data_IF_431582618812
#
_entry.id   IF_431582618812
#
_cell.length_a   1.000
_cell.length_b   1.000
_cell.length_c   1.000
_cell.angle_alpha   90.00
_cell.angle_beta   90.00
_cell.angle_gamma   90.00
#
_symmetry.space_group_name_H-M   'P 1'
#
loop_
_entity.id
_entity.type
_entity.pdbx_description
1 polymer ?
#
# COMPACT_ATOMS: atom_id res chain seq x y z
N UNK A 1 20.94 -21.13 -15.26
CA UNK A 1 21.22 -20.26 -15.43
C UNK A 1 21.07 -19.18 -16.55
N UNK A 2 20.83 -19.78 -17.71
CA UNK A 2 20.08 -18.50 -18.76
C UNK A 2 18.69 -18.53 -18.82
N UNK A 3 18.01 -19.80 -18.49
CA UNK A 3 16.49 -19.26 -17.71
C UNK A 3 16.32 -18.53 -16.87
N UNK A 4 17.18 -17.77 -15.70
CA UNK A 4 16.74 -17.29 -14.89
C UNK A 4 17.06 -15.69 -15.37
N UNK A 5 17.80 -15.97 -16.30
CA UNK A 5 18.42 -14.50 -16.65
C UNK A 5 17.50 -14.07 -17.56
N UNK A 6 17.02 -14.98 -18.19
CA UNK A 6 16.16 -14.43 -19.61
C UNK A 6 14.90 -13.70 -18.75
N UNK A 7 14.41 -14.35 -17.57
CA UNK A 7 13.58 -14.13 -16.76
C UNK A 7 13.81 -12.50 -16.06
N UNK A 8 15.05 -12.29 -15.54
CA UNK A 8 15.35 -10.81 -15.40
C UNK A 8 14.86 -9.89 -16.23
N UNK A 9 15.36 -10.16 -17.55
CA UNK A 9 15.55 -9.22 -18.62
C UNK A 9 14.33 -9.34 -19.24
N UNK A 10 13.11 -9.99 -19.22
CA UNK A 10 11.60 -9.87 -19.38
C UNK A 10 10.99 -8.97 -18.18
N UNK A 11 11.38 -8.92 -17.31
CA UNK A 11 10.93 -7.95 -16.01
C UNK A 11 11.60 -6.44 -16.34
N UNK A 12 12.21 -6.44 -16.67
CA UNK A 12 13.05 -5.07 -17.65
C UNK A 12 12.40 -4.70 -18.34
N UNK A 13 11.38 -5.39 -19.19
CA UNK A 13 11.01 -4.91 -20.43
C UNK A 13 10.99 -5.51 -21.80
N UNK A 14 12.34 -6.14 -21.64
CA UNK A 14 12.40 -7.34 -23.45
C UNK A 14 11.41 -8.35 -23.40
N UNK A 15 11.38 -8.64 -24.33
CA UNK A 15 10.43 -10.05 -24.98
C UNK A 15 11.59 -10.86 -24.87
N UNK A 16 11.03 -12.14 -25.27
CA UNK A 16 12.09 -13.57 -25.03
C UNK A 16 12.72 -13.57 -26.23
N UNK A 17 12.79 -13.27 -27.25
CA UNK A 17 13.64 -13.21 -28.60
C UNK A 17 14.86 -12.08 -28.15
N UNK A 18 14.06 -10.81 -27.82
CA UNK A 18 15.07 -9.30 -27.31
C UNK A 18 16.37 -9.87 -26.24
N UNK A 19 15.80 -10.82 -25.19
CA UNK A 19 16.28 -11.25 -24.09
C UNK A 19 17.29 -12.15 -24.71
N UNK A 20 16.71 -13.39 -25.30
CA UNK A 20 18.14 -14.06 -26.16
C UNK A 20 19.32 -13.60 -27.05
N UNK A 21 18.56 -12.40 -27.81
CA UNK A 21 19.77 -11.91 -28.66
C UNK A 21 20.84 -10.73 -27.43
N UNK A 22 20.43 -10.26 -26.61
CA UNK A 22 21.37 -9.72 -25.72
C UNK A 22 22.15 -10.22 -25.09
N UNK A 23 21.85 -11.84 -24.53
CA UNK A 23 22.46 -12.23 -23.77
C UNK A 23 23.68 -13.40 -25.16
N UNK A 24 23.39 -13.85 -26.41
CA UNK A 24 24.19 -13.94 -27.41
C UNK A 24 24.80 -12.56 -27.50
N UNK A 25 24.81 -11.43 -27.49
CA UNK A 25 25.86 -10.60 -27.20
C UNK A 25 26.82 -10.24 -26.23
N UNK A 26 26.27 -10.68 -25.42
CA UNK A 26 26.72 -10.48 -24.42
C UNK A 26 28.08 -11.52 -24.29
N UNK A 27 27.48 -12.78 -24.62
CA UNK A 27 28.49 -14.24 -24.36
C UNK A 27 29.79 -14.10 -25.59
N UNK A 28 29.36 -13.60 -26.68
CA UNK A 28 29.90 -13.12 -27.70
C UNK A 28 31.10 -12.31 -27.70
N UNK A 29 30.51 -11.63 -27.29
CA UNK A 29 31.14 -10.14 -26.97
C UNK A 29 30.84 -9.74 -28.33
N UNK A 30 31.96 -8.90 -28.89
CA UNK A 30 31.91 -7.78 -30.51
C UNK A 30 32.05 -9.26 -31.36
N UNK A 31 30.87 -8.98 -31.62
CA UNK A 31 30.15 -10.21 -33.27
C UNK A 31 29.52 -9.67 -34.39
N UNK A 32 30.00 -10.48 -35.39
CA UNK A 32 28.90 -10.21 -36.39
C UNK A 32 27.81 -10.63 -36.26
N UNK A 33 26.28 -10.35 -36.58
CA UNK A 33 25.15 -10.67 -36.82
C UNK A 33 24.50 -12.12 -37.05
N UNK A 34 25.82 -12.70 -37.50
CA UNK A 34 25.60 -13.88 -38.12
C UNK A 34 25.84 -14.70 -37.18
N UNK A 35 27.03 -14.50 -36.78
CA UNK A 35 27.55 -15.42 -34.85
C UNK A 35 25.91 -15.08 -33.93
N UNK A 36 25.60 -13.57 -33.76
CA UNK A 36 24.61 -13.58 -32.56
C UNK A 36 23.85 -14.09 -32.93
N UNK A 37 23.25 -14.36 -34.37
CA UNK A 37 22.05 -14.90 -34.75
C UNK A 37 21.84 -16.51 -34.47
N UNK A 38 23.24 -16.88 -34.77
CA UNK A 38 23.51 -18.43 -34.45
C UNK A 38 23.88 -19.03 -32.75
N UNK A 39 23.92 -17.70 -32.38
CA UNK A 39 23.77 -18.10 -30.90
C UNK A 39 22.65 -18.73 -30.23
N UNK A 40 22.10 -17.20 -30.57
CA UNK A 40 20.46 -16.73 -30.37
C UNK A 40 19.60 -17.85 -30.47
N UNK A 41 20.07 -18.51 -31.75
CA UNK A 41 18.77 -19.33 -32.48
C UNK A 41 17.73 -18.76 -33.13
N UNK A 42 18.15 -17.51 -33.25
CA UNK A 42 17.31 -16.83 -34.12
C UNK A 42 17.38 -16.70 -35.75
N UNK A 43 16.71 -16.59 -37.14
CA UNK A 43 17.25 -16.60 -38.14
C UNK A 43 18.02 -14.80 -38.36
N UNK A 44 18.64 -14.99 -39.35
CA UNK A 44 19.68 -13.45 -39.37
C UNK A 44 18.71 -12.39 -39.30
N UNK A 45 17.60 -11.78 -40.61
CA UNK A 45 16.76 -10.79 -40.95
C UNK A 45 16.41 -10.64 -39.72
N UNK A 46 15.47 -11.11 -38.75
CA UNK A 46 14.51 -10.85 -37.41
C UNK A 46 15.75 -10.83 -36.44
N UNK A 47 16.96 -11.42 -36.32
CA UNK A 47 18.03 -10.95 -35.61
C UNK A 47 18.85 -8.96 -35.73
N UNK A 48 18.51 -8.48 -37.23
CA UNK A 48 18.94 -7.53 -37.43
C UNK A 48 18.02 -6.68 -36.67
N UNK A 49 16.46 -6.76 -36.78
CA UNK A 49 15.41 -6.27 -36.50
C UNK A 49 15.33 -5.81 -35.12
N UNK A 50 16.10 -6.64 -34.39
CA UNK A 50 16.04 -7.17 -32.58
C UNK A 50 17.64 -6.16 -32.28
N UNK A 51 18.47 -6.06 -32.74
CA UNK A 51 19.85 -5.63 -32.65
C UNK A 51 19.28 -3.86 -32.81
N UNK A 52 18.60 -3.54 -33.71
CA UNK A 52 18.13 -2.20 -34.17
C UNK A 52 16.98 -1.54 -32.98
N UNK A 53 16.25 -2.94 -32.33
CA UNK A 53 15.28 -2.47 -31.38
C UNK A 53 16.42 -2.53 -30.08
N UNK A 54 17.36 -3.11 -29.43
CA UNK A 54 18.22 -3.20 -28.46
C UNK A 54 19.08 -1.94 -28.48
N UNK A 55 19.88 -1.43 -29.84
CA UNK A 55 20.64 -0.27 -29.90
C UNK A 55 19.16 0.91 -29.80
N UNK A 56 18.61 0.81 -30.46
CA UNK A 56 17.89 2.28 -29.43
C UNK A 56 17.03 2.19 -28.26
N UNK A 57 17.41 0.68 -27.44
CA UNK A 57 17.04 0.80 -26.12
C UNK A 57 18.25 1.02 -25.19
N UNK A 58 19.60 1.30 -25.91
CA UNK A 58 20.75 1.46 -25.00
C UNK A 58 21.84 0.27 -24.73
N UNK A 59 21.00 -1.07 -24.77
CA UNK A 59 21.63 -2.13 -24.20
C UNK A 59 22.15 -3.22 -25.61
N UNK A 60 22.28 -2.76 -26.82
CA UNK A 60 23.57 -2.98 -27.83
C UNK A 60 24.46 -1.82 -28.42
N UNK A 61 25.55 -1.92 -28.87
CA UNK A 61 26.40 -0.70 -29.61
C UNK A 61 26.93 -1.80 -30.53
N UNK A 62 27.04 -0.80 -31.88
CA UNK A 62 27.65 -1.43 -33.28
C UNK A 62 29.00 -0.38 -33.39
N UNK A 63 29.74 -0.97 -34.59
CA UNK A 63 30.58 -0.27 -35.74
C UNK A 63 30.80 -1.33 -36.57
N UNK A 64 31.41 -0.43 -37.44
CA UNK A 64 31.43 -1.03 -38.93
C UNK A 64 32.63 -1.49 -39.52
N UNK A 65 33.70 -2.97 -39.25
CA UNK A 65 34.89 -2.73 -39.74
C UNK A 65 34.43 -3.67 -40.96
N UNK A 66 35.48 -2.99 -42.20
CA UNK A 66 35.67 -3.98 -43.58
C UNK A 66 33.80 -4.30 -44.05
N UNK A 67 33.56 -2.72 -43.79
CA UNK A 67 31.68 -3.29 -44.55
C UNK A 67 31.13 -4.06 -43.83
N UNK A 68 31.52 -4.88 -42.84
CA UNK A 68 30.60 -5.57 -41.78
C UNK A 68 30.73 -5.16 -40.32
N UNK A 69 29.21 -5.13 -40.46
CA UNK A 69 28.47 -4.23 -38.66
C UNK A 69 29.05 -5.55 -37.97
N UNK A 70 29.58 -4.94 -36.79
CA UNK A 70 29.71 -5.74 -35.09
C UNK A 70 29.09 -5.18 -34.13
N UNK A 71 28.37 -6.07 -33.77
CA UNK A 71 28.13 -5.74 -32.53
C UNK A 71 28.41 -6.14 -31.02
N UNK A 72 28.06 -5.08 -30.34
CA UNK A 72 28.84 -5.50 -28.42
C UNK A 72 27.61 -5.34 -27.74
N UNK A 73 26.98 -5.85 -27.13
CA UNK A 73 26.53 -5.93 -25.29
C UNK A 73 27.11 -4.86 -24.77
N UNK A 74 25.88 -3.80 -24.46
CA UNK A 74 26.53 -3.04 -23.14
C UNK A 74 26.64 -4.24 -22.04
N UNK A 75 27.86 -3.57 -21.58
CA UNK A 75 28.26 -3.85 -20.01
C UNK A 75 26.68 -4.03 -18.80
N UNK A 76 26.73 -5.08 -18.37
CA UNK A 76 25.42 -4.64 -17.53
C UNK A 76 25.67 -3.63 -15.91
N UNK A 77 26.59 -4.06 -15.63
CA UNK A 77 27.17 -2.79 -14.44
C UNK A 77 26.82 -1.31 -15.42
N UNK A 78 26.57 -0.98 -16.52
CA UNK A 78 26.73 0.10 -17.13
C UNK A 78 25.09 0.12 -17.22
N UNK A 79 24.77 -0.94 -17.62
CA UNK A 79 23.19 -1.09 -17.58
C UNK A 79 22.48 -0.70 -16.45
N UNK A 80 23.01 -1.70 -15.13
CA UNK A 80 22.41 -0.97 -14.08
C UNK A 80 22.63 0.14 -13.25
N UNK A 81 23.84 1.45 -13.63
CA UNK A 81 23.53 2.72 -13.32
C UNK A 81 22.71 3.59 -14.02
N UNK A 82 22.54 3.04 -15.65
CA UNK A 82 21.46 4.09 -16.12
C UNK A 82 20.31 3.47 -15.92
N UNK A 83 19.93 2.19 -15.18
CA UNK A 83 18.39 2.00 -14.74
C UNK A 83 18.07 3.13 -13.61
N UNK A 84 19.16 2.81 -12.77
CA UNK A 84 19.61 3.35 -11.60
C UNK A 84 19.40 5.06 -11.74
N UNK A 85 19.82 5.52 -12.63
CA UNK A 85 19.60 6.92 -12.68
C UNK A 85 18.20 7.23 -13.76
N UNK A 86 17.65 6.41 -14.02
CA UNK A 86 16.21 6.51 -14.80
C UNK A 86 15.37 6.55 -13.02
N UNK A 87 15.52 5.48 -12.25
CA UNK A 87 15.18 5.81 -11.08
C UNK A 87 15.11 6.84 -10.36
N UNK A 88 15.83 7.52 -10.22
CA UNK A 88 16.30 9.06 -9.48
C UNK A 88 15.55 10.31 -10.59
N UNK A 89 15.68 10.10 -11.80
CA UNK A 89 14.85 10.97 -12.52
C UNK A 89 13.25 11.18 -12.56
N UNK A 90 12.97 9.92 -12.54
CA UNK A 90 11.31 9.40 -12.06
C UNK A 90 10.90 10.16 -10.76
N UNK A 91 12.21 9.85 -9.44
CA UNK A 91 11.70 9.96 -8.19
C UNK A 91 11.71 12.05 -8.06
N UNK A 92 12.92 12.63 -8.40
CA UNK A 92 12.43 13.87 -8.56
C UNK A 92 11.72 14.60 -9.26
N UNK A 93 11.04 13.43 -10.41
CA UNK A 93 9.83 14.23 -10.98
C UNK A 93 8.48 13.69 -10.44
N UNK A 94 8.43 12.73 -9.39
CA UNK A 94 7.23 12.27 -8.70
C UNK A 94 6.27 13.76 -8.04
N UNK A 95 6.96 15.07 -7.55
CA UNK A 95 6.64 16.14 -6.94
C UNK A 95 5.92 16.77 -8.05
N UNK A 96 6.04 16.98 -9.20
CA UNK A 96 5.66 17.95 -10.24
C UNK A 96 4.49 16.93 -10.96
N UNK A 97 4.43 15.44 -11.19
CA UNK A 97 3.49 14.69 -11.11
C UNK A 97 2.29 14.86 -10.29
N UNK A 98 2.49 14.94 -8.91
CA UNK A 98 1.36 15.36 -8.08
C UNK A 98 0.89 16.55 -7.95
N UNK A 99 1.73 17.91 -8.64
CA UNK A 99 1.11 18.78 -8.73
C UNK A 99 -0.19 19.20 -9.69
N UNK A 100 0.50 18.02 -10.96
CA UNK A 100 -0.68 17.90 -12.04
C UNK A 100 -1.58 17.66 -11.72
N UNK A 101 -1.92 16.55 -10.62
CA UNK A 101 -3.00 15.82 -10.36
C UNK A 101 -3.88 16.81 -9.57
N UNK A 102 -3.65 18.13 -9.46
CA UNK A 102 -4.43 18.84 -8.28
C UNK A 102 -4.74 18.09 -6.86
N UNK A 103 -3.14 17.90 -6.25
CA UNK A 103 -3.19 17.88 -4.95
C UNK A 103 -4.05 18.86 -4.03
N UNK A 104 -4.58 19.43 -4.59
CA UNK A 104 -5.51 20.01 -3.45
C UNK A 104 -6.62 19.38 -3.17
N UNK A 105 -6.49 19.65 -1.26
CA UNK A 105 -6.87 19.07 -0.27
C UNK A 105 -8.16 18.27 -0.27
N UNK A 106 -8.59 16.87 -1.48
CA UNK A 106 -9.34 16.09 -1.99
C UNK A 106 -8.83 14.70 -0.96
N UNK A 107 -9.56 13.91 -0.38
CA UNK A 107 -9.16 12.90 -0.05
C UNK A 107 -8.90 11.74 -1.34
N UNK A 108 -7.58 11.13 -1.02
CA UNK A 108 -7.06 10.70 -1.92
C UNK A 108 -7.45 8.83 -1.77
N UNK A 109 -8.75 8.04 -2.61
CA UNK A 109 -9.15 6.66 -2.10
C UNK A 109 -8.00 5.59 -3.45
N UNK A 110 -7.45 4.77 -3.27
CA UNK A 110 -6.89 3.62 -3.65
C UNK A 110 -8.07 2.30 -3.28
N UNK A 111 -8.38 1.43 -4.17
CA UNK A 111 -9.03 0.60 -4.50
C UNK A 111 -8.21 -0.89 -4.46
N UNK A 112 -8.37 -1.80 -4.54
CA UNK A 112 -7.66 -3.10 -4.32
C UNK A 112 -9.21 -4.09 -4.37
N UNK A 113 -8.12 -5.00 -5.50
CA UNK A 113 -9.25 -6.06 -5.63
C UNK A 113 -8.96 -7.66 -5.74
N UNK A 114 -8.68 -8.13 -5.03
CA UNK A 114 -8.44 -10.15 -4.79
C UNK A 114 -7.22 -10.14 -3.45
N UNK A 115 -6.89 -10.95 -3.53
CA UNK A 115 -5.77 -11.33 -2.61
C UNK A 115 -4.63 -10.26 -2.55
N UNK A 116 -3.95 -10.31 -3.92
CA UNK A 116 -2.94 -9.70 -4.51
C UNK A 116 -2.81 -8.31 -4.16
N UNK A 117 -4.53 -7.73 -3.90
CA UNK A 117 -4.34 -6.18 -4.46
C UNK A 117 -4.41 -6.09 -2.54
N UNK A 118 -5.64 -7.03 -1.86
CA UNK A 118 -5.61 -7.36 -0.40
C UNK A 118 -3.96 -7.25 0.38
N UNK A 119 -2.90 -7.87 -0.16
CA UNK A 119 -1.56 -8.05 0.38
C UNK A 119 -0.91 -6.59 -0.51
N UNK A 120 -1.51 -6.21 -0.89
CA UNK A 120 -0.77 -4.90 -1.46
C UNK A 120 -1.17 -3.76 -0.22
N UNK A 121 -2.42 -3.69 0.39
CA UNK A 121 -2.72 -3.22 1.68
C UNK A 121 -1.92 -2.71 2.83
N UNK A 122 -1.81 -4.58 2.68
CA UNK A 122 -1.04 -4.66 4.17
C UNK A 122 0.94 -4.38 4.22
N UNK A 123 1.25 -4.24 2.85
CA UNK A 123 2.56 -3.68 2.18
C UNK A 123 2.25 -2.23 2.64
N UNK A 124 1.98 -1.43 2.24
CA UNK A 124 1.50 -0.22 2.69
C UNK A 124 1.24 -0.02 4.18
N UNK A 125 1.21 -0.87 4.93
CA UNK A 125 0.82 -0.40 6.47
C UNK A 125 2.56 -0.99 7.03
N UNK A 126 3.35 -1.07 6.53
CA UNK A 126 4.34 -1.76 6.81
C UNK A 126 5.52 -0.08 6.10
N UNK A 127 4.78 1.09 5.55
CA UNK A 127 5.83 2.01 5.80
C UNK A 127 4.84 2.97 6.86
N UNK A 128 4.22 2.71 7.84
CA UNK A 128 3.94 3.17 8.76
C UNK A 128 4.72 3.90 9.54
N UNK A 129 5.13 5.32 9.96
CA UNK A 129 5.42 5.61 10.86
C UNK A 129 4.77 6.39 12.38
N UNK A 130 3.64 6.43 12.43
CA UNK A 130 2.93 5.71 13.49
C UNK A 130 2.67 4.50 13.84
N UNK A 131 2.06 3.96 15.53
CA UNK A 131 1.33 3.10 15.64
C UNK A 131 0.24 2.31 14.32
N UNK A 132 -0.22 1.64 14.52
CA UNK A 132 -1.52 0.95 13.24
C UNK A 132 -2.85 0.39 14.29
N UNK A 133 -3.60 1.55 14.45
CA UNK A 133 -4.73 1.05 15.05
C UNK A 133 -5.62 0.02 14.53
N UNK A 134 -6.12 -0.95 14.71
CA UNK A 134 -6.87 -1.73 14.28
C UNK A 134 -7.96 -2.41 14.81
N UNK A 135 -9.23 -2.70 13.61
CA UNK A 135 -10.06 -3.03 14.33
C UNK A 135 -10.54 -4.81 14.00
N UNK A 136 -9.68 -5.54 14.30
CA UNK A 136 -9.43 -6.63 13.61
C UNK A 136 -10.36 -7.40 13.17
N UNK A 137 -10.15 -8.69 12.04
CA UNK A 137 -10.89 -9.75 11.73
C UNK A 137 -10.09 -10.75 11.51
N UNK A 138 -9.24 -11.52 12.63
CA UNK A 138 -8.30 -12.32 12.46
C UNK A 138 -8.65 -13.81 11.97
N UNK A 139 -9.62 -14.24 11.95
CA UNK A 139 -10.16 -15.15 11.66
C UNK A 139 -9.79 -15.58 9.85
N UNK A 140 -10.80 -14.65 9.40
CA UNK A 140 -11.18 -13.94 7.84
C UNK A 140 -9.54 -13.74 7.15
N UNK A 141 -8.89 -13.37 7.87
CA UNK A 141 -7.49 -12.99 6.95
C UNK A 141 -6.74 -14.17 6.64
N UNK A 142 -6.83 -15.46 7.83
CA UNK A 142 -6.23 -16.10 7.88
C UNK A 142 -6.67 -17.14 7.32
N UNK A 143 -8.10 -17.38 7.24
CA UNK A 143 -8.62 -18.03 5.91
C UNK A 143 -8.14 -17.82 4.81
N UNK A 144 -8.13 -16.65 4.28
CA UNK A 144 -7.93 -16.45 2.94
C UNK A 144 -5.99 -16.54 2.58
N UNK A 145 -5.15 -16.05 3.43
CA UNK A 145 -4.04 -15.99 3.40
C UNK A 145 -3.30 -16.71 4.75
N UNK A 146 -3.20 -18.02 4.53
CA UNK A 146 -2.51 -19.15 5.15
C UNK A 146 -1.47 -18.61 6.10
N UNK A 147 -0.70 -17.95 4.89
CA UNK A 147 1.11 -17.63 5.40
C UNK A 147 1.17 -16.34 6.14
N UNK A 148 -0.21 -15.12 6.39
CA UNK A 148 -0.02 -14.06 7.02
C UNK A 148 0.73 -13.52 8.11
N UNK A 149 0.50 -14.88 9.01
CA UNK A 149 1.79 -14.51 10.11
C UNK A 149 3.12 -14.46 10.07
N UNK A 150 3.68 -15.23 8.97
CA UNK A 150 4.64 -15.17 9.01
C UNK A 150 5.02 -14.33 7.65
N UNK A 151 4.37 -13.81 6.74
CA UNK A 151 4.67 -12.82 5.53
C UNK A 151 4.17 -11.30 6.23
N UNK A 152 3.48 -11.17 6.60
CA UNK A 152 2.92 -9.96 7.08
C UNK A 152 3.23 -9.98 9.14
N UNK A 153 2.31 -10.64 9.77
CA UNK A 153 2.82 -9.93 11.42
C UNK A 153 4.42 -10.57 11.87
N UNK A 154 4.75 -11.40 11.19
CA UNK A 154 6.50 -11.11 11.90
C UNK A 154 7.34 -10.05 10.93
N UNK A 155 6.94 -9.62 9.80
CA UNK A 155 7.91 -8.53 9.06
C UNK A 155 7.37 -6.82 9.51
N UNK A 156 6.23 -6.60 10.14
CA UNK A 156 6.08 -5.51 11.33
C UNK A 156 6.45 -5.78 12.31
N UNK A 157 6.40 -6.87 12.86
CA UNK A 157 7.16 -6.66 14.29
C UNK A 157 8.49 -6.67 14.32
N UNK A 158 9.38 -6.84 13.33
CA UNK A 158 10.84 -6.75 12.76
C UNK A 158 11.04 -5.24 12.34
N UNK A 159 10.10 -4.83 11.82
CA UNK A 159 10.01 -3.34 11.85
C UNK A 159 9.67 -2.40 12.63
N UNK A 160 9.33 -3.07 13.89
CA UNK A 160 8.80 -2.44 15.09
C UNK A 160 8.27 -1.31 15.03
N UNK A 161 7.13 -1.63 14.28
CA UNK A 161 6.00 -0.73 13.93
C UNK A 161 4.56 -1.76 14.60
N UNK A 162 4.44 -0.68 15.86
CA UNK A 162 3.70 -1.15 17.04
C UNK A 162 2.20 -1.37 16.31
N UNK A 163 1.31 -2.65 16.89
CA UNK A 163 -0.04 -2.59 16.59
C UNK A 163 -0.90 -2.48 17.66
N UNK A 164 -2.00 -1.32 17.58
CA UNK A 164 -2.78 -2.01 18.77
C UNK A 164 -4.21 -2.24 18.18
N UNK A 165 -4.88 -3.45 18.98
CA UNK A 165 -6.20 -3.76 18.20
C UNK A 165 -6.95 -4.27 18.88
N UNK A 166 -8.51 -4.22 18.36
CA UNK A 166 -9.67 -4.79 19.04
C UNK A 166 -10.12 -6.10 18.26
N UNK A 167 -10.21 -6.93 18.93
CA UNK A 167 -10.70 -7.97 17.83
C UNK A 167 -11.65 -9.05 18.89
N UNK A 168 -12.56 -9.71 18.31
CA UNK A 168 -13.29 -10.69 18.62
C UNK A 168 -12.36 -11.69 19.61
N UNK A 169 -13.63 -11.86 20.97
CA UNK A 169 -13.12 -13.09 21.87
C UNK A 169 -13.45 -14.77 21.54
N UNK A 170 -13.35 -14.54 20.58
CA UNK A 170 -13.05 -16.15 19.95
C UNK A 170 -11.73 -16.80 20.13
N UNK A 171 -11.77 -17.93 19.50
CA UNK A 171 -10.87 -19.10 19.69
C UNK A 171 -9.20 -18.74 19.07
N UNK A 172 -9.43 -17.83 18.19
CA UNK A 172 -8.05 -17.14 17.09
C UNK A 172 -7.80 -15.76 17.92
N UNK A 173 -8.95 -15.01 18.06
CA UNK A 173 -8.33 -13.94 18.79
C UNK A 173 -7.39 -14.38 20.27
N UNK A 174 -8.19 -15.04 21.08
CA UNK A 174 -7.55 -15.19 22.40
C UNK A 174 -5.90 -15.90 22.09
N UNK A 175 -5.67 -16.45 20.98
CA UNK A 175 -4.35 -16.70 20.37
C UNK A 175 -3.37 -15.44 20.28
N UNK A 176 -4.58 -14.94 18.99
CA UNK A 176 -3.32 -13.81 18.64
C UNK A 176 -3.45 -12.98 19.92
N UNK A 177 -3.76 -12.74 21.18
CA UNK A 177 -3.54 -11.93 22.32
C UNK A 177 -2.13 -12.77 22.67
N UNK A 178 -2.84 -13.96 23.52
CA UNK A 178 -1.59 -14.86 23.34
C UNK A 178 0.05 -14.69 23.68
N UNK A 179 0.01 -14.33 22.22
CA UNK A 179 1.05 -13.92 21.41
C UNK A 179 1.56 -12.42 21.04
N UNK A 180 1.13 -11.62 21.68
CA UNK A 180 1.04 -9.58 22.11
C UNK A 180 2.71 -9.53 22.01
N UNK A 181 3.28 -9.96 22.73
CA UNK A 181 4.64 -9.50 23.08
C UNK A 181 5.72 -10.16 22.02
N UNK A 182 5.66 -10.99 21.80
CA UNK A 182 6.30 -11.79 20.32
C UNK A 182 5.99 -11.13 19.19
N UNK A 183 4.89 -10.55 18.99
CA UNK A 183 4.54 -10.07 17.51
C UNK A 183 4.32 -8.52 18.03
N UNK A 184 4.73 -7.49 19.19
CA UNK A 184 4.96 -5.88 18.88
C UNK A 184 3.88 -5.80 18.79
N UNK A 185 2.71 -6.18 19.96
CA UNK A 185 1.33 -5.36 19.60
C UNK A 185 0.44 -5.61 21.02
N UNK A 186 -0.13 -4.95 21.24
CA UNK A 186 -1.43 -4.81 21.97
C UNK A 186 -2.66 -4.82 21.76
N UNK A 187 -3.53 -6.58 21.99
CA UNK A 187 -4.77 -6.68 21.65
C UNK A 187 -5.69 -6.53 22.95
N UNK A 188 -7.10 -6.22 22.87
CA UNK A 188 -7.98 -6.33 23.64
C UNK A 188 -9.27 -7.10 22.96
N UNK A 189 -9.70 -7.98 23.51
CA UNK A 189 -10.72 -8.95 23.51
C UNK A 189 -12.01 -8.48 23.49
N UNK A 190 -13.14 -8.37 23.08
CA UNK A 190 -14.31 -8.29 22.99
C UNK A 190 -15.03 -9.28 22.51
N UNK A 191 -16.78 -9.30 23.59
CA UNK A 191 -17.22 -10.67 23.33
C UNK A 191 -17.77 -10.49 21.71
N UNK A 192 -17.80 -11.52 21.26
CA UNK A 192 -18.34 -11.68 19.93
C UNK A 192 -19.77 -10.94 19.34
N UNK A 193 -20.76 -11.40 21.10
CA UNK A 193 -22.15 -10.51 20.98
C UNK A 193 -21.85 -9.07 21.05
N UNK A 194 -20.92 -8.49 21.09
CA UNK A 194 -20.72 -7.17 21.09
C UNK A 194 -20.17 -6.25 20.06
N UNK A 195 -19.28 -7.19 19.53
CA UNK A 195 -18.33 -7.06 18.32
C UNK A 195 -18.74 -7.60 16.96
N UNK A 196 -19.75 -7.37 16.22
CA UNK A 196 -19.90 -7.69 14.73
C UNK A 196 -19.22 -7.26 13.80
N UNK A 197 -18.10 -7.32 13.76
CA UNK A 197 -17.38 -6.41 12.51
C UNK A 197 -16.77 -7.76 11.39
N UNK A 198 -17.50 -7.22 10.88
CA UNK A 198 -17.28 -7.96 9.12
C UNK A 198 -16.28 -7.66 7.95
N UNK A 199 -15.33 -6.45 8.51
CA UNK A 199 -13.93 -6.01 7.77
C UNK A 199 -13.07 -5.73 8.77
N UNK A 200 -12.03 -5.44 8.56
CA UNK A 200 -10.70 -5.10 8.95
C UNK A 200 -10.41 -3.76 8.64
N UNK A 201 -10.22 -2.57 9.70
CA UNK A 201 -9.92 -1.54 9.87
C UNK A 201 -8.59 -1.11 10.58
N UNK A 202 -7.73 -0.32 9.38
CA UNK A 202 -6.29 -0.49 9.87
C UNK A 202 -5.91 1.21 9.97
N UNK A 203 -5.49 2.35 11.00
CA UNK A 203 -5.25 3.06 10.81
C UNK A 203 -4.22 3.42 11.38
N UNK A 204 -3.54 4.53 10.56
CA UNK A 204 -2.30 4.65 10.29
C UNK A 204 -1.35 5.65 9.71
N UNK A 205 -0.74 6.76 10.18
CA UNK A 205 -0.27 8.05 9.78
C UNK A 205 -1.85 8.74 9.35
N UNK A 206 -1.72 9.36 8.41
CA UNK A 206 -2.99 10.18 7.58
C UNK A 206 -3.91 9.41 6.35
N UNK A 207 -3.47 7.61 6.89
CA UNK A 207 -4.25 6.78 6.48
C UNK A 207 -6.06 6.19 7.11
N UNK A 208 -6.43 5.29 6.54
CA UNK A 208 -7.60 4.54 6.74
C UNK A 208 -7.40 3.62 5.82
N UNK A 209 -7.21 2.52 5.93
CA UNK A 209 -7.32 1.42 5.11
C UNK A 209 -8.68 0.10 5.58
N UNK A 210 -9.82 0.26 4.79
CA UNK A 210 -10.55 -0.76 4.94
C UNK A 210 -10.72 -1.97 3.96
N UNK A 211 -10.84 -3.13 5.03
CA UNK A 211 -10.59 -4.72 4.08
C UNK A 211 -12.12 -5.17 4.53
N UNK A 212 -12.67 -6.01 3.57
CA UNK A 212 -13.56 -6.38 3.10
C UNK A 212 -13.00 -8.44 2.81
N UNK A 213 -13.44 -9.53 3.64
CA UNK A 213 -12.81 -10.32 3.08
C UNK A 213 -13.94 -11.65 2.85
N UNK A 214 -15.02 -11.54 3.32
CA UNK A 214 -16.41 -11.75 2.87
C UNK A 214 -16.61 -12.02 1.45
N UNK A 215 -17.66 -12.49 0.53
CA UNK A 215 -18.21 -12.60 -0.40
C UNK A 215 -17.51 -11.60 -1.52
N UNK A 216 -16.97 -10.05 -0.89
CA UNK A 216 -15.88 -9.57 -1.88
C UNK A 216 -14.56 -9.48 -1.88
N UNK A 217 -13.26 -10.14 -2.11
CA UNK A 217 -11.98 -9.70 -1.30
C UNK A 217 -11.53 -8.77 -2.06
N UNK A 218 -12.05 -7.17 -1.40
CA UNK A 218 -11.66 -6.06 -1.46
C UNK A 218 -11.43 -4.91 -0.41
N UNK A 219 -10.73 -3.87 -0.69
CA UNK A 219 -10.44 -3.38 -0.12
C UNK A 219 -9.75 -1.94 -0.52
N UNK A 220 -10.22 -0.73 0.32
CA UNK A 220 -9.57 0.69 0.17
C UNK A 220 -8.76 1.01 0.81
N UNK A 221 -7.54 2.29 0.32
CA UNK A 221 -7.14 3.06 1.80
C UNK A 221 -7.17 4.78 1.51
N UNK A 222 -8.18 4.90 1.82
CA UNK A 222 -8.15 6.49 1.91
C UNK A 222 -6.91 7.34 2.47
N UNK A 223 -6.47 8.17 1.90
CA UNK A 223 -5.28 8.77 2.46
C UNK A 223 -6.01 10.21 2.69
N UNK A 224 -6.49 10.74 3.92
CA UNK A 224 -6.89 12.08 5.02
C UNK A 224 -6.65 12.38 5.93
N UNK A 225 -6.02 13.27 6.41
CA UNK A 225 -5.61 13.99 7.68
C UNK A 225 -7.17 13.87 8.62
N UNK A 226 -7.70 14.24 8.21
CA UNK A 226 -9.34 14.34 8.88
C UNK A 226 -9.86 13.18 9.01
N UNK A 227 -9.71 12.46 8.22
CA UNK A 227 -10.51 11.09 8.39
C UNK A 227 -9.92 10.01 8.98
N UNK A 228 -8.74 9.94 9.33
CA UNK A 228 -7.84 9.47 9.96
C UNK A 228 -7.65 9.90 11.23
N UNK A 229 -7.78 10.90 11.75
CA UNK A 229 -7.84 11.47 13.15
C UNK A 229 -9.28 11.20 13.55
N UNK A 230 -10.28 11.87 13.15
CA UNK A 230 -11.96 10.98 13.28
C UNK A 230 -11.59 9.50 13.86
N UNK A 231 -11.70 8.68 12.68
CA UNK A 231 -11.60 7.10 13.17
C UNK A 231 -9.97 6.77 14.25
N UNK A 232 -9.16 7.94 14.32
CA UNK A 232 -8.54 7.51 15.22
C UNK A 232 -9.25 7.83 16.67
N UNK A 233 -10.00 9.32 16.49
CA UNK A 233 -10.88 9.56 17.92
C UNK A 233 -11.63 8.35 18.48
N UNK A 234 -12.74 7.43 17.14
CA UNK A 234 -13.42 6.59 17.58
C UNK A 234 -13.01 5.42 17.99
N UNK A 235 -11.76 4.89 17.49
CA UNK A 235 -10.81 3.78 17.70
C UNK A 235 -10.45 4.25 19.55
N UNK A 236 -10.18 5.30 20.05
CA UNK A 236 -9.52 5.48 21.53
C UNK A 236 -10.85 5.66 21.78
N UNK A 237 -12.18 5.85 21.39
CA UNK A 237 -13.28 5.53 22.73
C UNK A 237 -13.47 4.82 22.81
N UNK A 238 -13.68 3.45 21.81
CA UNK A 238 -14.24 2.15 21.94
C UNK A 238 -12.55 1.52 22.79
N UNK A 239 -11.39 1.56 22.76
CA UNK A 239 -10.41 1.11 23.14
C UNK A 239 -10.65 1.69 24.51
N UNK A 240 -10.87 2.66 25.17
CA UNK A 240 -10.85 3.00 26.09
C UNK A 240 -12.28 2.51 27.16
N UNK A 241 -13.01 2.24 26.56
CA UNK A 241 -14.22 1.66 27.21
C UNK A 241 -14.43 0.06 27.33
N UNK A 242 -13.27 -0.62 26.67
CA UNK A 242 -13.29 -2.21 26.93
C UNK A 242 -11.79 -1.87 27.76
N UNK A 243 -11.13 -1.19 28.57
CA UNK A 243 -10.60 -1.59 29.70
C UNK A 243 -11.71 -0.91 30.96
N UNK A 244 -13.05 -0.47 31.01
CA UNK A 244 -13.33 -0.38 31.91
C UNK A 244 -14.36 -1.71 31.96
N UNK A 245 -13.79 -2.26 33.09
CA UNK A 245 -14.25 -3.60 33.51
C UNK A 245 -15.92 -3.78 33.34
N UNK A 246 -16.13 -4.33 32.39
CA UNK A 246 -17.59 -4.73 32.59
C UNK A 246 -18.47 -4.91 33.34
N UNK A 247 -17.81 -5.81 34.93
CA UNK A 247 -18.14 -5.86 36.02
C UNK A 247 -19.21 -4.48 36.81
N UNK A 248 -18.85 -3.92 36.38
CA UNK A 248 -20.04 -2.42 36.85
C UNK A 248 -21.57 -2.32 36.30
N UNK A 249 -22.37 -3.28 36.67
CA UNK A 249 -24.14 -3.18 36.51
C UNK A 249 -23.67 -2.04 36.17
N UNK A 250 -23.94 -1.22 37.07
CA UNK A 250 -24.28 0.61 36.65
C UNK A 250 -23.76 1.31 35.26
N UNK A 251 -23.05 0.82 34.77
CA UNK A 251 -22.14 1.20 33.52
C UNK A 251 -23.11 0.60 32.52
N UNK A 252 -23.44 -0.60 32.87
CA UNK A 252 -24.05 -1.26 31.79
C UNK A 252 -25.80 -0.77 31.20
N UNK A 253 -26.06 -0.60 32.71
CA UNK A 253 -27.35 0.15 33.04
C UNK A 253 -27.66 1.51 31.93
N UNK A 254 -26.41 2.54 32.14
CA UNK A 254 -26.45 3.99 31.78
C UNK A 254 -26.23 3.31 30.16
N UNK A 255 -25.50 2.67 29.64
CA UNK A 255 -25.12 2.86 28.06
C UNK A 255 -26.31 2.03 27.35
N UNK A 256 -27.17 1.44 28.24
CA UNK A 256 -28.33 0.73 27.40
C UNK A 256 -29.77 1.43 27.88
N UNK A 257 -29.72 2.62 28.45
CA UNK A 257 -30.80 3.25 28.77
C UNK A 257 -31.43 4.19 27.09
N UNK A 258 -31.93 4.15 26.46
CA UNK A 258 -32.64 5.00 25.42
C UNK A 258 -32.48 6.09 26.49
N UNK A 259 -31.77 7.63 25.64
CA UNK A 259 -32.31 8.87 25.94
C UNK A 259 -33.57 9.45 26.48
N UNK A 260 -34.04 9.75 27.05
CA UNK A 260 -35.47 10.28 27.14
C UNK A 260 -35.73 11.57 25.82
N UNK A 261 -36.96 11.65 25.34
CA UNK A 261 -37.78 12.45 24.45
C UNK A 261 -37.08 13.93 24.71
N UNK A 262 -36.85 14.39 26.18
CA UNK A 262 -36.77 15.37 26.54
C UNK A 262 -35.14 15.44 26.64
N UNK A 263 -34.39 14.65 26.87
CA UNK A 263 -32.81 14.72 26.93
C UNK A 263 -32.46 14.76 25.21
N UNK A 264 -33.10 14.55 24.11
CA UNK A 264 -33.17 14.16 22.76
C UNK A 264 -33.48 15.69 22.59
N UNK A 265 -34.19 16.47 23.07
CA UNK A 265 -34.83 17.66 22.41
C UNK A 265 -34.18 18.84 22.52
N UNK A 266 -33.38 18.49 24.68
CA UNK A 266 -32.63 19.22 24.74
C UNK A 266 -30.79 19.27 23.77
N UNK A 267 -30.41 18.48 23.59
CA UNK A 267 -29.46 18.23 22.55
C UNK A 267 -29.52 18.79 21.08
N UNK A 268 -30.90 18.16 20.82
CA UNK A 268 -31.09 19.18 19.43
C UNK A 268 -31.10 21.08 19.26
N UNK A 269 -32.28 21.23 20.85
CA UNK A 269 -32.21 22.51 20.76
C UNK A 269 -30.79 23.51 20.91
N UNK A 270 -29.12 22.91 22.01
CA UNK A 270 -28.22 23.21 21.73
C UNK A 270 -27.69 23.30 20.42
N UNK A 271 -28.14 22.19 19.49
CA UNK A 271 -27.49 22.41 17.99
C UNK A 271 -27.79 23.09 17.00
N UNK A 272 -29.00 23.36 17.73
CA UNK A 272 -30.15 24.68 16.97
C UNK A 272 -29.16 26.17 17.42
N UNK A 273 -29.29 26.62 17.93
CA UNK A 273 -28.61 27.89 18.76
C UNK A 273 -28.00 28.42 17.07
N UNK A 274 -28.30 29.31 16.56
CA UNK A 274 -27.60 30.19 15.68
C UNK A 274 -26.07 30.17 16.29
N UNK A 275 -25.16 30.08 15.26
CA UNK A 275 -23.55 30.93 15.73
C UNK A 275 -23.60 32.44 15.30
N UNK A 276 -24.39 33.24 15.87
CA UNK A 276 -24.80 34.26 15.80
C UNK A 276 -23.25 35.43 15.81
N UNK A 277 -22.69 34.98 16.41
CA UNK A 277 -21.09 35.92 16.70
C UNK A 277 -20.12 36.01 15.85
N UNK A 278 -20.26 34.76 14.99
CA UNK A 278 -19.04 34.78 14.02
C UNK A 278 -19.46 35.53 12.82
N UNK A 279 -20.50 35.59 12.28
CA UNK A 279 -21.16 36.45 10.97
C UNK A 279 -20.81 38.55 11.26
N UNK A 280 -20.50 38.87 12.79
CA UNK A 280 -20.30 40.19 12.82
C UNK A 280 -18.86 40.52 12.51
N UNK A 281 -17.98 39.63 13.10
CA UNK A 281 -16.85 39.92 13.00
C UNK A 281 -16.39 39.78 11.21
N UNK A 282 -17.13 39.10 10.78
CA UNK A 282 -16.59 38.70 8.89
C UNK A 282 -17.31 39.96 8.58
N UNK A 283 -18.27 41.17 8.62
CA UNK A 283 -18.84 41.99 7.68
C UNK A 283 -18.03 43.21 8.54
N UNK A 284 -17.44 43.49 9.44
CA UNK A 284 -16.30 44.12 9.76
C UNK A 284 -14.85 44.20 8.72
N UNK A 285 -14.25 43.41 8.88
CA UNK A 285 -13.56 42.90 8.45
C UNK A 285 -13.64 43.09 6.71
N UNK A 286 -14.95 43.31 6.43
CA UNK A 286 -14.53 43.66 4.60
C UNK A 286 -15.25 44.98 4.09
N UNK A 287 -15.18 45.79 4.93
CA UNK A 287 -15.19 47.51 5.04
C UNK A 287 -14.15 48.52 4.96
N UNK A 288 -13.27 47.69 5.22
CA UNK A 288 -11.41 48.18 5.22
C UNK A 288 -10.84 48.08 3.26
N UNK A 289 -11.29 47.51 3.12
CA UNK A 289 -10.79 47.69 1.24
C UNK A 289 -11.27 48.01 0.19
N UNK A 290 -11.73 49.64 0.53
CA UNK A 290 -11.37 50.19 -0.67
C UNK A 290 -11.28 51.78 -0.35
#
# INVERSE_FOLDING_TARGET
MEIALIEILKNLGLNLKEAKVYLACIENGTAPVSTIASTAKINRVTTYDILDKLKKKGLVSHFTKNKVKYFNGTDPDILLEEFEKRTNDLRTAIPKFKQLTGETAHPRVRYFEGLEGIKSIYTDTLTAKTEILNYSNSKEIREIWPNYDKEYVAKRAEKRIFLKGICPDDAIGQKVHREDEKYFRRMQLIPESQLNITNEINIYDDKVAIISFKDELIGMIIESTEIANSQRAIFNMCWNHTNVNFQDERVKNSLLAPLSEEEVKASISEISKPLKKEKKELKEKNLCLF
#
